data_IF_821026188872
#
_entry.id   IF_821026188872
#
_cell.length_a   1.000
_cell.length_b   1.000
_cell.length_c   1.000
_cell.angle_alpha   90.00
_cell.angle_beta   90.00
_cell.angle_gamma   90.00
#
_symmetry.space_group_name_H-M   'P 1'
#
loop_
_entity.id
_entity.type
_entity.pdbx_description
1 polymer ?
#
# COMPACT_ATOMS: atom_id res chain seq x y z
N UNK A 1 -1.97 -11.53 -9.07
CA UNK A 1 -1.60 -11.23 -7.42
C UNK A 1 -1.92 -11.01 -7.13
N UNK A 2 -2.75 -10.78 -5.40
CA UNK A 2 -3.36 -10.16 -4.38
C UNK A 2 -3.04 -10.34 -3.07
N UNK A 3 -3.25 -10.05 -1.94
CA UNK A 3 -2.87 -10.44 -0.83
C UNK A 3 -3.53 -9.31 0.26
N UNK A 4 -3.41 -10.10 1.13
CA UNK A 4 -4.12 -9.39 2.55
C UNK A 4 -5.96 -9.47 2.18
N UNK A 5 -6.34 -10.62 2.28
CA UNK A 5 -7.58 -11.02 1.85
C UNK A 5 -8.06 -10.51 3.23
N UNK A 6 -9.88 -9.82 2.79
CA UNK A 6 -10.58 -9.29 3.71
C UNK A 6 -11.23 -10.34 4.60
N UNK A 7 -11.04 -10.29 5.79
CA UNK A 7 -11.19 -11.70 6.90
C UNK A 7 -12.37 -10.98 7.13
N UNK A 8 -13.27 -9.83 7.62
CA UNK A 8 -14.45 -9.11 8.10
C UNK A 8 -15.42 -10.16 8.01
N UNK A 9 -16.05 -10.56 9.17
CA UNK A 9 -17.28 -11.34 8.26
C UNK A 9 -18.29 -11.02 7.93
N UNK A 10 -18.87 -11.59 6.72
CA UNK A 10 -19.69 -10.79 5.56
C UNK A 10 -19.14 -9.52 5.03
N UNK A 11 -17.77 -9.63 4.21
CA UNK A 11 -16.90 -8.73 3.36
C UNK A 11 -15.69 -9.51 2.80
N UNK A 12 -15.97 -11.04 3.05
CA UNK A 12 -15.02 -11.48 2.42
C UNK A 12 -14.96 -11.53 1.32
N UNK A 13 -13.76 -11.66 0.83
CA UNK A 13 -13.37 -12.20 -0.81
C UNK A 13 -12.95 -10.88 -1.36
N UNK A 14 -12.19 -10.11 -1.06
CA UNK A 14 -11.68 -8.63 -1.08
C UNK A 14 -10.61 -8.78 -0.77
N UNK A 15 -9.19 -8.00 -1.30
CA UNK A 15 -8.36 -7.44 -1.14
C UNK A 15 -7.63 -6.46 -0.95
N UNK A 16 -6.81 -6.11 -0.30
CA UNK A 16 -6.01 -4.84 0.31
C UNK A 16 -4.88 -4.36 -0.80
N UNK A 17 -4.20 -5.17 -1.66
CA UNK A 17 -3.30 -4.73 -2.55
C UNK A 17 -3.45 -6.03 -3.25
N UNK A 18 -2.64 -5.55 -4.65
CA UNK A 18 -2.60 -6.27 -6.04
C UNK A 18 -2.22 -5.68 -6.83
N UNK A 19 -1.60 -6.61 -8.05
CA UNK A 19 -0.96 -6.67 -9.31
C UNK A 19 -1.79 -7.10 -10.29
N UNK A 20 -2.13 -7.01 -11.51
CA UNK A 20 -2.04 -8.42 -13.16
C UNK A 20 -1.18 -7.99 -13.64
N UNK A 21 -0.94 -9.57 -14.07
CA UNK A 21 0.09 -9.59 -15.61
C UNK A 21 -0.87 -8.26 -16.63
N UNK A 22 -1.36 -7.60 -16.57
CA UNK A 22 -2.05 -6.63 -17.28
C UNK A 22 -1.17 -4.96 -16.39
N UNK A 23 -1.03 -5.41 -15.70
CA UNK A 23 -0.21 -3.80 -15.36
C UNK A 23 -1.63 -3.06 -14.23
N UNK A 24 -2.27 -3.31 -14.42
CA UNK A 24 -3.55 -3.21 -13.23
C UNK A 24 -2.76 -3.18 -11.75
N UNK A 25 -2.68 -2.16 -11.06
CA UNK A 25 -2.03 -2.52 -9.50
C UNK A 25 -2.80 -1.42 -8.90
N UNK A 26 -3.02 -1.91 -7.32
CA UNK A 26 -4.11 -1.31 -6.08
C UNK A 26 -3.81 -1.55 -5.09
N UNK A 27 -3.86 -0.55 -3.98
CA UNK A 27 -4.06 -0.67 -2.58
C UNK A 27 -5.35 0.31 -1.98
N UNK A 28 -5.38 -0.55 -0.79
CA UNK A 28 -6.54 0.60 -0.14
C UNK A 28 -5.95 0.24 1.79
N UNK A 29 -6.07 1.81 1.96
CA UNK A 29 -5.90 1.60 3.44
C UNK A 29 -7.38 1.78 4.15
N UNK A 30 -7.46 1.79 5.35
CA UNK A 30 -8.42 2.53 6.14
C UNK A 30 -8.31 3.67 5.82
N UNK A 31 -9.65 4.42 6.53
CA UNK A 31 -8.84 6.26 7.08
C UNK A 31 -9.45 5.82 9.12
N UNK A 32 -8.21 6.20 9.54
CA UNK A 32 -8.44 5.86 11.21
C UNK A 32 -9.69 7.25 11.26
N UNK A 33 -10.61 6.47 11.94
CA UNK A 33 -12.14 7.08 12.60
C UNK A 33 -12.54 6.50 13.65
N UNK A 34 -13.04 7.66 14.82
CA UNK A 34 -14.19 7.18 15.91
C UNK A 34 -15.11 6.38 15.20
N UNK A 35 -16.11 6.37 14.57
CA UNK A 35 -17.42 5.66 14.35
C UNK A 35 -17.38 5.46 12.89
N UNK A 36 -17.60 3.93 13.06
CA UNK A 36 -17.82 2.62 11.82
C UNK A 36 -19.51 2.76 11.56
N UNK A 37 -19.62 3.23 10.16
CA UNK A 37 -21.02 2.38 10.14
C UNK A 37 -21.08 1.05 9.63
N UNK A 38 -21.98 0.04 10.45
CA UNK A 38 -21.65 -1.30 10.19
C UNK A 38 -22.61 -1.47 9.27
N UNK A 39 -23.18 -0.35 8.54
CA UNK A 39 -24.23 -0.67 7.17
C UNK A 39 -23.25 -0.41 5.59
N UNK A 40 -22.52 0.21 6.19
CA UNK A 40 -20.96 0.70 5.41
C UNK A 40 -20.71 -0.97 3.96
N UNK A 41 -20.80 -0.75 2.57
CA UNK A 41 -20.25 -1.71 1.80
C UNK A 41 -18.38 -1.82 2.36
N UNK A 42 -18.21 -3.48 2.32
CA UNK A 42 -16.86 -3.94 2.48
C UNK A 42 -15.94 -2.93 1.30
N UNK A 43 -14.66 -2.54 2.06
CA UNK A 43 -13.64 -2.05 0.96
C UNK A 43 -12.71 -2.58 0.26
N UNK A 44 -12.52 -3.77 0.25
CA UNK A 44 -11.63 -5.10 -0.06
C UNK A 44 -12.17 -4.94 -1.97
N UNK A 45 -13.10 -5.32 -2.23
CA UNK A 45 -13.96 -5.32 -3.47
C UNK A 45 -13.69 -4.18 -4.46
N UNK A 46 -13.12 -2.98 -4.28
CA UNK A 46 -12.62 -2.05 -4.79
C UNK A 46 -11.60 -2.16 -5.82
N UNK A 47 -10.76 -3.05 -4.48
CA UNK A 47 -9.25 -3.77 -5.61
C UNK A 47 -9.31 -5.06 -5.99
N UNK A 48 -10.15 -5.57 -6.08
CA UNK A 48 -10.59 -6.91 -6.89
C UNK A 48 -11.41 -6.72 -8.30
N UNK A 49 -11.98 -5.29 -8.07
CA UNK A 49 -12.94 -4.97 -9.11
C UNK A 49 -11.84 -3.99 -10.24
N UNK A 50 -11.01 -3.65 -9.70
CA UNK A 50 -9.81 -2.57 -10.39
C UNK A 50 -8.71 -3.36 -11.16
N UNK A 51 -8.55 -4.31 -10.53
CA UNK A 51 -7.37 -5.37 -11.33
C UNK A 51 -8.23 -6.54 -12.24
N UNK A 52 -9.49 -6.67 -12.33
CA UNK A 52 -10.41 -7.02 -13.07
C UNK A 52 -10.48 -6.19 -14.77
N UNK A 53 -11.06 -5.12 -13.87
CA UNK A 53 -11.94 -4.08 -15.21
C UNK A 53 -11.07 -3.83 -16.18
N UNK A 54 -11.15 -3.26 -17.60
CA UNK A 54 -10.73 -2.42 -18.55
C UNK A 54 -10.67 -1.42 -18.25
N UNK A 55 -11.32 -0.31 -17.35
CA UNK A 55 -11.63 0.94 -16.80
C UNK A 55 -9.98 1.22 -16.22
N UNK A 56 -9.50 2.19 -17.40
CA UNK A 56 -8.20 3.22 -16.55
C UNK A 56 -8.48 3.55 -15.32
N UNK A 57 -7.24 3.60 -14.53
CA UNK A 57 -6.78 4.02 -12.76
C UNK A 57 -7.55 5.72 -12.53
N UNK A 58 -7.91 6.41 -13.71
CA UNK A 58 -8.09 7.68 -13.33
C UNK A 58 -9.86 7.39 -13.65
N UNK A 59 -10.60 6.98 -14.36
CA UNK A 59 -11.94 6.77 -14.94
C UNK A 59 -12.59 5.79 -13.55
N UNK A 60 -11.39 5.31 -13.44
CA UNK A 60 -12.24 4.11 -12.15
C UNK A 60 -12.05 5.12 -10.79
N UNK A 61 -11.38 5.59 -10.10
CA UNK A 61 -11.48 6.39 -8.93
C UNK A 61 -12.39 7.22 -9.23
N UNK A 62 -12.78 8.03 -10.10
CA UNK A 62 -13.31 9.05 -10.76
C UNK A 62 -15.40 8.36 -10.45
N UNK A 63 -15.10 6.98 -11.07
CA UNK A 63 -16.54 6.22 -11.01
C UNK A 63 -16.56 5.92 -9.17
N UNK A 64 -15.24 5.95 -7.88
CA UNK A 64 -15.44 5.33 -7.25
C UNK A 64 -15.76 6.25 -6.10
N UNK A 65 -15.53 7.71 -6.46
CA UNK A 65 -15.67 8.88 -5.87
C UNK A 65 -17.39 9.10 -5.45
N UNK A 66 -17.85 9.21 -6.80
CA UNK A 66 -19.03 9.22 -6.70
C UNK A 66 -20.14 8.08 -5.96
N UNK A 67 -19.33 6.86 -5.31
CA UNK A 67 -19.60 5.95 -4.79
C UNK A 67 -19.43 6.12 -3.28
N UNK A 68 -17.81 7.24 -2.94
CA UNK A 68 -17.75 7.01 -1.66
C UNK A 68 -18.14 7.16 -0.36
N UNK A 69 -18.96 7.75 -0.54
CA UNK A 69 -20.49 7.69 0.69
C UNK A 69 -20.91 6.59 0.82
N UNK A 70 -20.86 5.22 -0.06
CA UNK A 70 -21.07 4.05 0.56
C UNK A 70 -20.29 2.91 1.33
N UNK A 71 -19.18 3.62 2.16
CA UNK A 71 -18.20 2.77 2.64
C UNK A 71 -17.85 4.05 3.66
N UNK A 72 -17.24 3.03 4.60
CA UNK A 72 -16.47 3.42 5.91
C UNK A 72 -15.08 4.50 5.18
N UNK A 73 -14.40 5.14 6.21
CA UNK A 73 -13.76 6.06 5.59
C UNK A 73 -12.09 5.25 4.65
N UNK A 74 -11.75 5.63 3.84
CA UNK A 74 -10.62 4.56 2.82
C UNK A 74 -10.00 5.69 1.68
N UNK A 75 -8.49 5.09 1.63
CA UNK A 75 -8.46 5.19 0.82
C UNK A 75 -7.55 4.28 -0.48
N UNK A 76 -7.39 5.00 -1.95
CA UNK A 76 -7.39 3.58 -2.84
C UNK A 76 -6.57 4.40 -3.91
N UNK A 77 -5.02 3.57 -3.89
CA UNK A 77 -4.24 3.96 -5.13
C UNK A 77 -4.64 2.80 -6.10
N UNK A 78 -5.04 3.51 -7.76
CA UNK A 78 -5.31 2.84 -8.40
C UNK A 78 -4.04 2.94 -9.31
N UNK A 79 -3.58 2.44 -10.32
CA UNK A 79 -2.08 2.98 -11.06
C UNK A 79 -2.53 1.56 -12.68
N UNK A 80 -2.52 1.73 -13.83
CA UNK A 80 -2.31 1.68 -15.12
C UNK A 80 -0.30 1.43 -15.15
N UNK A 81 0.34 0.40 -14.91
CA UNK A 81 1.39 0.04 -14.95
C UNK A 81 1.98 -0.45 -16.62
N UNK A 82 2.18 0.03 -17.44
CA UNK A 82 2.76 -0.59 -19.07
C UNK A 82 4.05 -1.16 -19.11
N UNK A 83 4.57 -2.12 -19.56
CA UNK A 83 5.81 -2.36 -20.15
C UNK A 83 6.34 -1.39 -21.21
N UNK A 84 7.29 -1.70 -21.02
CA UNK A 84 8.23 -0.64 -22.00
C UNK A 84 8.14 -1.44 -23.34
N UNK A 85 8.03 -0.71 -24.49
CA UNK A 85 8.82 -1.30 -25.82
C UNK A 85 10.36 -1.16 -25.42
N UNK A 86 10.84 -2.53 -26.00
CA UNK A 86 12.24 -2.90 -26.00
C UNK A 86 12.92 -1.58 -26.39
N UNK A 87 13.92 -0.67 -25.50
CA UNK A 87 14.96 0.10 -25.45
C UNK A 87 16.71 -0.17 -24.82
N UNK A 88 17.40 0.17 -25.41
CA UNK A 88 18.80 -0.31 -25.01
C UNK A 88 18.94 0.10 -23.90
N UNK A 89 19.60 -0.78 -22.45
CA UNK A 89 19.72 -0.75 -21.50
C UNK A 89 20.07 1.08 -20.66
N UNK A 90 19.01 1.57 -19.82
CA UNK A 90 19.63 1.86 -18.47
C UNK A 90 18.41 1.76 -17.30
N UNK A 91 19.33 1.40 -16.67
CA UNK A 91 18.87 0.78 -15.58
C UNK A 91 18.61 1.87 -14.21
N UNK A 92 17.41 1.71 -14.05
CA UNK A 92 17.01 2.32 -12.55
C UNK A 92 15.48 0.96 -12.36
N UNK A 93 15.51 0.25 -11.66
CA UNK A 93 14.44 -0.54 -11.13
C UNK A 93 12.94 0.39 -10.50
N UNK A 94 11.90 0.21 -10.61
CA UNK A 94 10.87 0.62 -9.82
C UNK A 94 10.40 0.05 -8.48
N UNK A 95 9.85 0.45 -7.80
CA UNK A 95 9.93 -0.19 -6.46
C UNK A 95 8.41 -0.05 -5.64
N UNK A 96 7.54 -0.79 -5.50
CA UNK A 96 6.10 -1.04 -5.01
C UNK A 96 6.41 -1.31 -3.55
N UNK A 97 5.80 -0.77 -2.44
CA UNK A 97 5.62 -1.95 -0.93
C UNK A 97 4.06 -1.25 -0.44
N UNK A 98 3.40 -2.58 0.24
CA UNK A 98 2.17 -2.62 0.89
C UNK A 98 1.97 -3.81 1.84
N UNK A 99 1.11 -3.12 2.58
CA UNK A 99 0.72 -3.78 3.92
C UNK A 99 -0.72 -4.17 3.83
N UNK A 100 -0.93 -4.91 5.15
CA UNK A 100 -2.27 -4.61 5.79
C UNK A 100 -1.88 -3.64 6.97
N UNK A 101 -2.41 -2.45 6.72
CA UNK A 101 -2.62 -1.27 7.57
C UNK A 101 -1.48 -0.51 7.61
N UNK A 102 -0.75 0.30 6.82
CA UNK A 102 0.95 0.64 6.79
C UNK A 102 1.09 1.29 5.50
N UNK A 103 2.14 2.23 5.90
CA UNK A 103 2.48 2.95 4.77
C UNK A 103 2.83 2.43 3.41
N UNK A 104 1.90 3.00 2.27
CA UNK A 104 2.55 2.23 1.17
C UNK A 104 3.62 3.39 1.01
N UNK A 105 4.55 3.12 0.59
CA UNK A 105 5.87 3.53 -0.17
C UNK A 105 5.71 3.35 -2.18
N UNK A 106 5.37 4.52 -2.20
CA UNK A 106 5.16 4.93 -4.15
C UNK A 106 6.51 4.98 -4.51
N UNK A 107 7.32 4.39 -4.65
CA UNK A 107 8.67 5.32 -5.91
C UNK A 107 7.98 5.23 -7.20
N UNK A 108 7.85 6.47 -8.40
CA UNK A 108 7.59 6.63 -9.34
C UNK A 108 9.04 7.43 -10.12
N UNK A 109 9.66 6.58 -10.98
CA UNK A 109 10.61 6.84 -11.93
C UNK A 109 10.07 7.33 -13.27
N UNK A 110 10.31 8.22 -13.95
CA UNK A 110 9.96 8.97 -15.15
C UNK A 110 9.65 8.38 -16.50
N UNK A 111 9.64 7.24 -16.14
CA UNK A 111 8.74 6.27 -17.48
C UNK A 111 7.65 7.23 -18.36
N UNK A 112 7.76 6.81 -19.80
CA UNK A 112 6.29 7.78 -20.76
C UNK A 112 5.25 6.04 -20.62
N UNK A 113 4.35 6.88 -20.05
CA UNK A 113 3.16 5.71 -19.57
C UNK A 113 2.35 5.57 -18.93
N UNK A 114 3.09 5.35 -17.24
CA UNK A 114 2.43 4.65 -15.94
C UNK A 114 1.45 6.48 -15.24
N UNK A 115 -0.11 5.60 -15.54
CA UNK A 115 -0.93 6.50 -14.58
C UNK A 115 -0.91 5.85 -13.46
N UNK A 116 -0.57 6.27 -12.29
CA UNK A 116 -1.15 6.23 -10.83
C UNK A 116 -2.17 7.26 -10.39
N UNK A 117 -3.22 7.07 -9.85
CA UNK A 117 -3.99 7.93 -9.18
C UNK A 117 -4.03 7.77 -7.65
N UNK A 118 -4.77 8.41 -6.77
CA UNK A 118 -4.75 8.33 -5.47
C UNK A 118 -6.16 9.21 -5.41
N UNK A 119 -7.12 8.46 -4.41
CA UNK A 119 -8.48 8.89 -3.94
C UNK A 119 -8.88 8.52 -2.44
N UNK A 120 -9.23 9.78 -1.66
CA UNK A 120 -9.70 8.99 -0.39
C UNK A 120 -11.36 9.75 0.03
N UNK A 121 -11.55 8.66 0.68
CA UNK A 121 -13.41 9.54 0.46
C UNK A 121 -13.61 10.45 2.18
N UNK A 122 -12.62 10.20 2.37
CA UNK A 122 -12.41 11.77 3.16
C UNK A 122 -11.70 13.06 3.22
N UNK A 123 -11.32 13.09 2.27
CA UNK A 123 -10.47 14.19 1.25
C UNK A 123 -11.33 14.82 0.36
N UNK A 124 -10.75 15.14 -0.39
CA UNK A 124 -10.92 16.05 -1.52
C UNK A 124 -12.30 15.21 -2.57
N UNK A 125 -12.85 15.68 -2.98
CA UNK A 125 -13.74 14.73 -3.93
C UNK A 125 -13.55 13.98 -5.25
N UNK A 126 -12.42 14.87 -5.88
CA UNK A 126 -12.06 14.68 -6.88
C UNK A 126 -10.60 13.45 -6.91
N UNK A 127 -10.34 12.29 -7.73
CA UNK A 127 -8.82 11.25 -7.57
C UNK A 127 -7.87 12.60 -8.26
N UNK A 128 -7.09 12.44 -7.53
CA UNK A 128 -5.75 13.14 -8.29
C UNK A 128 -5.09 12.20 -9.11
N UNK A 129 -4.20 12.55 -10.04
CA UNK A 129 -3.25 11.94 -10.80
C UNK A 129 -1.77 12.37 -9.80
N UNK A 130 -1.18 11.12 -9.58
CA UNK A 130 0.39 11.24 -8.81
C UNK A 130 1.53 11.56 -9.62
N UNK A 131 2.13 12.92 -9.40
CA UNK A 131 3.79 13.03 -9.90
C UNK A 131 4.49 12.28 -9.84
N UNK A 132 5.91 11.49 -10.59
CA UNK A 132 6.92 11.20 -10.40
C UNK A 132 7.59 11.63 -8.83
N UNK A 133 7.64 10.54 -7.69
CA UNK A 133 8.04 10.59 -6.35
C UNK A 133 7.90 9.62 -5.36
N UNK A 134 8.19 9.91 -4.12
CA UNK A 134 8.00 9.21 -3.05
C UNK A 134 6.89 8.97 -2.11
N UNK A 135 5.89 8.97 -2.38
CA UNK A 135 4.42 8.95 -1.52
C UNK A 135 4.80 7.92 -0.21
N UNK A 136 4.23 8.20 0.94
CA UNK A 136 3.52 7.46 2.23
C UNK A 136 2.17 7.46 2.73
N UNK A 137 1.72 6.63 2.42
CA UNK A 137 -0.38 6.47 3.04
C UNK A 137 -0.01 5.77 3.58
N UNK A 138 -1.05 5.86 4.83
CA UNK A 138 -1.05 5.30 6.58
C UNK A 138 -2.43 5.14 6.45
N UNK A 139 -3.06 4.85 7.59
CA UNK A 139 -4.75 5.17 7.90
C UNK A 139 -5.30 6.92 7.65
N UNK A 140 -4.65 7.51 7.02
CA UNK A 140 -4.76 9.04 7.00
C UNK A 140 -5.00 9.39 5.16
N UNK A 141 -4.98 10.49 5.51
CA UNK A 141 -5.28 11.17 3.99
C UNK A 141 -3.46 10.95 3.36
N UNK A 142 -3.68 10.97 2.14
CA UNK A 142 -2.02 10.70 1.16
C UNK A 142 -1.29 12.25 2.01
N UNK A 143 0.07 10.90 2.46
CA UNK A 143 1.16 12.55 2.90
C UNK A 143 0.89 12.72 4.22
N UNK A 144 0.12 12.37 5.49
CA UNK A 144 -0.70 12.91 6.19
C UNK A 144 0.49 12.85 7.30
N UNK A 145 1.42 13.37 7.79
CA UNK A 145 2.44 13.81 8.52
C UNK A 145 2.68 12.80 10.01
N UNK A 146 2.29 11.52 9.84
CA UNK A 146 2.54 10.84 11.29
C UNK A 146 3.52 10.47 11.77
N UNK A 147 4.03 10.32 12.26
CA UNK A 147 5.84 10.31 12.89
C UNK A 147 5.99 8.58 11.92
N UNK A 148 5.15 7.68 12.06
CA UNK A 148 5.46 6.70 11.90
C UNK A 148 6.20 7.07 10.32
N UNK A 149 4.97 7.43 9.55
CA UNK A 149 4.65 7.32 8.46
C UNK A 149 6.18 8.47 7.27
N UNK A 150 6.70 9.32 7.77
CA UNK A 150 8.06 10.09 7.47
C UNK A 150 8.93 9.35 8.22
N UNK A 151 9.21 8.62 9.31
CA UNK A 151 10.42 7.60 9.76
C UNK A 151 10.15 6.18 8.86
N UNK A 152 9.26 5.24 8.15
CA UNK A 152 9.23 4.65 7.40
C UNK A 152 9.37 4.82 6.42
N UNK A 153 8.87 6.16 5.86
CA UNK A 153 8.92 6.66 4.55
C UNK A 153 10.85 7.06 4.39
N UNK A 154 12.12 7.64 5.40
CA UNK A 154 13.14 7.39 5.80
C UNK A 154 13.99 6.23 5.21
N UNK A 155 13.28 5.28 6.36
CA UNK A 155 14.09 4.08 6.38
C UNK A 155 14.14 3.79 5.17
N UNK A 156 12.91 3.74 4.28
CA UNK A 156 12.35 2.92 2.90
C UNK A 156 13.63 3.77 1.96
N UNK A 157 14.00 5.11 1.96
CA UNK A 157 14.36 5.94 1.53
C UNK A 157 15.99 5.47 1.19
N UNK A 158 16.36 5.36 2.81
CA UNK A 158 17.94 4.60 2.63
C UNK A 158 18.41 3.42 2.45
N UNK A 159 17.39 2.29 2.55
CA UNK A 159 16.92 0.83 2.14
C UNK A 159 17.25 1.19 0.27
N UNK A 160 16.66 1.68 -0.18
CA UNK A 160 16.71 2.18 -2.20
C UNK A 160 18.05 2.56 -1.77
N UNK A 161 18.45 3.80 -1.47
CA UNK A 161 19.65 4.61 -1.56
C UNK A 161 20.93 3.34 -1.62
N UNK A 162 21.10 2.48 -0.46
CA UNK A 162 21.78 1.53 0.17
C UNK A 162 21.92 0.58 -1.39
N UNK A 163 20.74 -0.01 -1.62
CA UNK A 163 20.18 -0.99 -3.12
C UNK A 163 20.66 -0.68 -3.94
N UNK A 164 20.99 0.46 -4.76
CA UNK A 164 21.29 0.97 -6.46
C UNK A 164 22.85 -0.02 -6.69
N UNK A 165 23.70 -0.39 -5.77
CA UNK A 165 24.98 -0.78 -6.30
C UNK A 165 24.10 -2.61 -6.01
N UNK A 166 23.39 -2.95 -5.01
CA UNK A 166 23.44 -4.86 -4.31
C UNK A 166 22.14 -5.21 -5.44
N UNK A 167 22.59 -6.62 -5.29
CA UNK A 167 21.47 -7.70 -5.80
C UNK A 167 19.71 -6.98 -4.93
N UNK A 168 18.60 -7.50 -6.40
CA UNK A 168 17.60 -7.10 -5.82
C UNK A 168 16.86 -7.52 -4.03
N UNK A 169 17.65 -8.59 -3.99
CA UNK A 169 16.77 -9.92 -3.25
C UNK A 169 17.54 -8.91 -1.70
N UNK A 170 18.37 -8.15 -2.01
CA UNK A 170 19.01 -7.33 -1.01
C UNK A 170 18.34 -6.24 -0.36
N UNK A 171 17.96 -5.82 -1.78
CA UNK A 171 16.97 -4.78 -1.22
C UNK A 171 15.47 -5.11 -0.87
N UNK A 172 14.84 -6.15 -1.53
CA UNK A 172 13.74 -7.20 -1.00
C UNK A 172 13.93 -7.29 0.75
N UNK A 173 14.82 -7.78 1.05
CA UNK A 173 15.57 -8.06 2.39
C UNK A 173 15.26 -6.98 3.70
N UNK A 174 15.96 -5.59 2.90
CA UNK A 174 15.91 -4.60 3.72
C UNK A 174 15.05 -3.67 3.90
N UNK A 175 13.93 -3.54 2.58
CA UNK A 175 12.29 -3.21 2.67
C UNK A 175 11.36 -4.22 3.69
N UNK A 176 11.92 -5.27 3.67
CA UNK A 176 11.21 -6.58 4.57
C UNK A 176 11.73 -5.75 6.09
N UNK A 177 12.42 -5.39 6.05
CA UNK A 177 13.00 -4.73 7.03
C UNK A 177 12.31 -3.16 8.02
N UNK A 178 12.43 -2.81 7.08
CA UNK A 178 11.56 -1.58 7.27
C UNK A 178 10.04 -1.75 7.46
N UNK A 179 9.46 -2.47 7.10
CA UNK A 179 8.25 -2.65 7.11
C UNK A 179 8.04 -3.91 8.53
N UNK A 180 8.77 -4.80 9.26
CA UNK A 180 8.93 -5.38 10.31
C UNK A 180 9.57 -4.60 11.38
N UNK A 181 9.82 -3.30 11.42
CA UNK A 181 9.97 -2.25 12.12
C UNK A 181 9.55 -1.93 13.20
N UNK A 182 9.07 -2.26 14.58
CA UNK A 182 7.99 -2.02 15.39
C UNK A 182 8.49 -0.98 16.39
N UNK A 183 9.13 -0.45 16.19
CA UNK A 183 9.47 1.07 16.92
C UNK A 183 8.61 2.21 16.92
N UNK A 184 7.98 2.36 18.38
CA UNK A 184 7.21 3.24 18.23
C UNK A 184 7.80 4.74 18.28
N UNK A 185 6.73 5.63 17.03
CA UNK A 185 6.96 6.83 16.78
C UNK A 185 6.53 8.01 17.80
N UNK A 186 6.78 8.10 19.21
CA UNK A 186 6.20 9.26 19.74
C UNK A 186 6.77 10.33 20.37
N UNK A 187 5.82 11.26 20.58
CA UNK A 187 4.75 11.53 20.80
C UNK A 187 4.19 11.18 19.18
N UNK A 188 3.05 11.18 18.67
CA UNK A 188 2.06 11.27 17.23
C UNK A 188 1.03 12.35 17.12
N UNK A 189 1.53 13.85 17.31
CA UNK A 189 0.50 14.93 17.73
C UNK A 189 -0.47 15.06 16.18
N UNK A 190 -0.10 14.26 15.11
CA UNK A 190 -0.88 14.19 14.09
C UNK A 190 -2.33 12.99 14.09
N UNK A 191 -1.43 11.66 14.61
CA UNK A 191 -2.53 10.67 14.89
C UNK A 191 -3.40 11.10 16.13
N UNK A 192 -3.26 11.59 17.19
CA UNK A 192 -3.99 12.33 18.29
C UNK A 192 -4.89 13.27 17.99
N UNK A 193 -5.24 13.85 17.17
CA UNK A 193 -5.80 15.11 16.31
C UNK A 193 -6.42 14.26 15.75
N UNK A 194 -6.38 13.18 14.78
CA UNK A 194 -7.17 12.98 13.71
C UNK A 194 -7.73 11.73 14.71
N UNK A 195 -7.62 11.19 15.63
CA UNK A 195 -7.99 10.19 16.38
C UNK A 195 -8.69 11.09 17.39
N UNK A 196 -8.28 11.93 18.04
CA UNK A 196 -8.74 12.73 19.40
C UNK A 196 -8.54 11.57 20.88
N UNK A 197 -9.93 10.60 21.36
CA UNK A 197 -9.70 10.70 22.96
C UNK A 197 -9.92 9.19 22.29
N UNK A 198 -10.48 8.54 21.16
CA UNK A 198 -10.56 7.18 20.40
C UNK A 198 -9.07 6.71 20.57
N UNK A 199 -7.96 7.61 19.69
CA UNK A 199 -6.76 6.57 19.37
C UNK A 199 -6.15 6.84 20.75
N UNK A 200 -5.82 7.93 22.34
CA UNK A 200 -5.41 7.48 23.33
C UNK A 200 -4.82 5.80 23.80
N UNK A 201 -6.05 5.14 23.64
CA UNK A 201 -5.55 3.63 24.09
C UNK A 201 -4.63 2.87 23.59
N UNK A 202 -4.70 3.10 22.34
CA UNK A 202 -4.40 2.27 21.10
C UNK A 202 -2.81 3.04 20.93
N UNK A 203 -2.41 4.48 21.05
CA UNK A 203 -1.94 5.32 20.18
C UNK A 203 -0.18 4.70 20.13
N UNK A 204 0.07 4.30 21.34
CA UNK A 204 1.52 3.99 21.24
C UNK A 204 1.74 2.41 20.40
N UNK A 205 0.82 1.68 20.13
CA UNK A 205 0.87 0.59 19.36
C UNK A 205 0.51 0.98 18.07
N UNK A 206 -0.82 1.78 17.57
CA UNK A 206 -0.32 2.80 15.94
C UNK A 206 0.81 3.67 15.24
N UNK A 207 1.70 4.02 16.54
CA UNK A 207 2.66 4.66 16.17
C UNK A 207 3.66 3.84 15.68
N UNK A 208 3.94 2.74 15.34
CA UNK A 208 5.22 1.95 14.74
C UNK A 208 4.69 1.61 13.38
N UNK A 209 5.60 1.65 12.52
CA UNK A 209 5.58 0.85 11.26
C UNK A 209 4.78 -0.28 11.16
N UNK A 210 5.53 -1.25 11.54
CA UNK A 210 5.01 -2.41 11.88
C UNK A 210 3.87 -2.83 13.68
N UNK A 211 2.85 -2.50 13.42
CA UNK A 211 1.31 -2.73 14.36
C UNK A 211 1.60 -4.23 15.34
N UNK A 212 2.18 -4.40 16.33
CA UNK A 212 1.75 -5.30 17.32
C UNK A 212 0.70 -4.59 18.27
N UNK A 213 -0.11 -5.82 18.38
CA UNK A 213 -1.22 -5.37 19.80
C UNK A 213 -2.11 -6.71 19.61
N UNK A 214 -2.55 -7.12 21.06
CA UNK A 214 -3.23 -8.29 21.31
C UNK A 214 -5.07 -7.65 20.43
N UNK A 215 -4.88 -8.55 19.66
CA UNK A 215 -5.97 -8.63 18.70
C UNK A 215 -6.00 -8.14 17.50
N UNK A 216 -5.23 -7.15 17.35
CA UNK A 216 -5.16 -6.42 16.21
C UNK A 216 -3.35 -6.49 15.92
N UNK A 217 -3.19 -6.14 14.22
CA UNK A 217 -1.63 -6.02 13.86
C UNK A 217 -1.46 -6.57 12.52
N UNK A 218 -0.05 -6.54 12.31
CA UNK A 218 0.26 -6.30 10.66
C UNK A 218 0.49 -7.52 10.72
N UNK A 219 -0.58 -8.42 9.70
CA UNK A 219 -0.65 -9.91 9.50
C UNK A 219 0.60 -10.18 8.30
N UNK A 220 0.29 -8.96 7.01
CA UNK A 220 1.31 -9.47 6.22
C UNK A 220 2.17 -7.87 5.18
N UNK A 221 3.47 -8.18 4.72
CA UNK A 221 4.24 -7.38 4.54
C UNK A 221 4.54 -7.76 2.89
N UNK A 222 4.65 -6.55 2.51
CA UNK A 222 4.14 -7.06 0.40
C UNK A 222 5.31 -6.24 -0.34
N UNK A 223 6.03 -6.74 -1.04
CA UNK A 223 6.85 -6.13 -1.94
C UNK A 223 6.69 -6.43 -3.09
N UNK A 224 6.38 -5.11 -3.88
CA UNK A 224 6.25 -5.32 -5.31
C UNK A 224 7.31 -4.62 -6.06
N UNK A 225 8.46 -5.15 -6.55
CA UNK A 225 9.07 -4.62 -7.60
C UNK A 225 8.82 -4.68 -8.84
N UNK A 226 9.06 -3.52 -9.49
CA UNK A 226 8.80 -3.40 -11.20
C UNK A 226 9.98 -2.98 -11.97
N UNK A 227 10.86 -3.80 -12.67
CA UNK A 227 12.08 -3.30 -13.54
C UNK A 227 11.55 -2.38 -14.82
N UNK A 228 12.74 -1.54 -15.01
CA UNK A 228 12.41 -1.10 -16.44
C UNK A 228 11.71 -1.99 -17.89
N UNK A 229 11.85 -3.28 -17.73
CA UNK A 229 11.35 -4.27 -18.86
C UNK A 229 10.06 -4.59 -18.51
N UNK A 230 9.21 -4.42 -17.42
CA UNK A 230 8.11 -5.34 -16.76
C UNK A 230 8.17 -6.26 -16.24
N UNK A 231 9.41 -6.99 -15.64
CA UNK A 231 9.37 -8.05 -14.80
C UNK A 231 8.84 -7.37 -13.79
N UNK A 232 7.87 -8.05 -12.75
CA UNK A 232 7.20 -7.61 -11.44
C UNK A 232 7.50 -9.02 -10.45
N UNK A 233 9.02 -8.62 -9.49
CA UNK A 233 8.70 -9.36 -8.55
C UNK A 233 7.87 -9.04 -7.09
N UNK A 234 7.07 -10.33 -7.08
CA UNK A 234 6.52 -9.87 -5.71
C UNK A 234 6.57 -11.00 -4.57
N UNK A 235 7.10 -10.18 -3.50
CA UNK A 235 7.65 -11.10 -2.41
C UNK A 235 6.73 -10.61 -1.48
N UNK A 236 6.09 -11.69 -0.94
CA UNK A 236 4.93 -11.86 0.60
C UNK A 236 5.34 -12.36 2.23
N UNK A 237 5.28 -11.76 2.90
CA UNK A 237 5.56 -12.40 3.97
C UNK A 237 4.72 -12.56 4.86
N UNK A 238 3.86 -13.47 5.78
CA UNK A 238 2.84 -13.66 6.21
C UNK A 238 2.93 -14.53 7.41
N UNK A 239 1.70 -13.92 8.58
CA UNK A 239 1.47 -15.18 9.59
C UNK A 239 1.11 -16.51 8.71
N UNK A 240 1.12 -17.05 9.05
CA UNK A 240 0.47 -19.05 9.15
C UNK A 240 -0.50 -18.60 10.00
N UNK A 241 -0.33 -18.29 11.26
CA UNK A 241 -1.42 -18.49 12.17
C UNK A 241 -1.49 -16.97 12.90
N UNK A 242 -1.89 -17.47 14.40
CA UNK A 242 -1.57 -15.59 15.10
C UNK A 242 -0.77 -15.86 16.48
N UNK A 243 0.14 -17.13 16.34
CA UNK A 243 1.75 -16.64 16.80
C UNK A 243 2.54 -15.97 15.72
N UNK A 244 2.83 -14.21 16.75
CA UNK A 244 3.54 -13.85 15.59
C UNK A 244 5.38 -14.32 15.45
N UNK A 245 5.52 -15.48 15.51
CA UNK A 245 6.75 -16.24 15.40
C UNK A 245 6.55 -17.16 14.32
N UNK A 246 5.33 -17.27 13.86
CA UNK A 246 5.04 -18.18 12.43
C UNK A 246 4.92 -17.22 11.40
N UNK A 247 6.01 -17.27 10.52
CA UNK A 247 5.85 -16.68 9.17
C UNK A 247 6.41 -17.69 8.36
N UNK A 248 5.32 -17.28 6.78
CA UNK A 248 6.13 -17.92 5.30
C UNK A 248 6.76 -16.48 4.92
N UNK A 249 7.33 -16.62 3.99
CA UNK A 249 8.08 -15.74 2.69
C UNK A 249 7.80 -16.54 1.76
N UNK A 250 6.98 -16.11 0.64
CA UNK A 250 6.90 -16.31 -0.56
C UNK A 250 7.64 -15.23 -1.91
N UNK A 251 8.12 -15.37 -2.95
CA UNK A 251 8.23 -15.27 -3.75
C UNK A 251 7.63 -15.67 -5.32
N UNK A 252 7.09 -14.33 -5.64
CA UNK A 252 6.82 -14.50 -7.31
C UNK A 252 7.01 -13.84 -8.06
N UNK A 253 7.30 -14.03 -9.40
CA UNK A 253 7.87 -13.29 -10.84
C UNK A 253 7.38 -14.01 -12.03
N UNK A 254 6.85 -12.43 -12.55
CA UNK A 254 6.06 -12.58 -13.99
C UNK A 254 6.09 -11.16 -14.73
N UNK A 255 6.09 -11.47 -15.43
CA UNK A 255 6.42 -9.99 -16.78
C UNK A 255 4.81 -9.67 -17.11
N UNK A 256 4.73 -8.14 -17.55
CA UNK A 256 3.93 -7.24 -17.61
C UNK A 256 3.41 -7.74 -19.35
N UNK A 257 2.16 -8.04 -19.34
CA UNK A 257 1.48 -8.28 -20.73
C UNK A 257 1.09 -6.77 -21.24
N UNK A 258 1.32 -7.06 -22.62
CA UNK A 258 0.91 -5.89 -23.66
C UNK A 258 -0.35 -6.12 -23.91
#
# INVERSE_FOLDING_TARGET
MHTGLDMEEGKEGGTWLGISTRGKLAALTNYLQPQLDRQARGRGELVTHFLTTDVDSLSYLKKVSVEGHLYNGFNLIAADLRPRAPCPASGLGRHLTGHKETLFTLQKSTAKGDVICYYGNRGEPDPIVLTPGTYGLSNALLETPWRKLCFGKQLFLEAVERSQALPKDVLIADLLDVLNNEEAQLPDPAIEDQGREYVQPILSKYSAVCVRCPGYGTRTNTIILVDADGHVTFTERSMLDKDPSHWETSTHEFTLQS
#
